data_IF_522561096937
#
_entry.id   IF_522561096937
#
_cell.length_a   1.000
_cell.length_b   1.000
_cell.length_c   1.000
_cell.angle_alpha   90.00
_cell.angle_beta   90.00
_cell.angle_gamma   90.00
#
_symmetry.space_group_name_H-M   'P 1'
#
loop_
_entity.id
_entity.type
_entity.pdbx_description
1 polymer ?
#
# COMPACT_ATOMS: atom_id res chain seq x y z
N UNK A 1 -53.32 -18.08 17.28
CA UNK A 1 -52.75 -16.81 17.64
C UNK A 1 -51.34 -17.29 18.57
N UNK A 2 -49.87 -17.43 17.40
CA UNK A 2 -48.96 -17.32 18.22
C UNK A 2 -48.51 -16.30 18.18
N UNK A 3 -48.12 -15.20 18.88
CA UNK A 3 -47.10 -14.29 19.34
C UNK A 3 -45.71 -14.90 19.10
N UNK A 4 -44.72 -14.23 18.40
CA UNK A 4 -43.78 -14.81 18.62
C UNK A 4 -42.71 -13.18 18.33
N UNK A 5 -42.26 -12.57 19.85
CA UNK A 5 -41.56 -11.16 19.57
C UNK A 5 -40.23 -11.40 19.07
N UNK A 6 -39.57 -11.67 17.68
CA UNK A 6 -38.26 -11.72 17.57
C UNK A 6 -37.68 -10.44 17.98
N UNK A 7 -37.25 -10.42 19.34
CA UNK A 7 -36.18 -9.10 19.57
C UNK A 7 -34.70 -9.75 19.29
N UNK A 8 -34.15 -9.85 18.30
CA UNK A 8 -32.91 -9.83 18.13
C UNK A 8 -32.35 -8.42 18.62
N UNK A 9 -31.57 -8.34 19.66
CA UNK A 9 -30.75 -7.87 20.51
C UNK A 9 -29.28 -8.46 19.70
N UNK A 10 -28.99 -7.52 18.75
CA UNK A 10 -27.91 -7.63 17.66
C UNK A 10 -26.72 -6.96 19.14
N UNK A 11 -25.80 -7.59 19.45
CA UNK A 11 -24.63 -7.12 19.92
C UNK A 11 -24.02 -5.95 19.26
N UNK A 12 -23.92 -5.22 19.40
CA UNK A 12 -23.17 -3.99 18.98
C UNK A 12 -21.70 -4.26 18.66
N UNK A 13 -21.39 -5.19 17.77
CA UNK A 13 -20.06 -5.39 16.77
C UNK A 13 -19.73 -4.57 16.51
N UNK A 14 -18.87 -3.56 16.94
CA UNK A 14 -17.79 -2.99 16.71
C UNK A 14 -17.16 -3.85 14.93
N UNK A 15 -18.19 -4.02 14.04
CA UNK A 15 -17.48 -4.15 13.05
C UNK A 15 -16.94 -3.41 12.26
N UNK A 16 -15.34 -3.54 12.18
CA UNK A 16 -14.18 -2.98 11.12
C UNK A 16 -15.40 -2.52 9.14
N UNK A 17 -15.96 -2.12 9.64
CA UNK A 17 -16.92 -2.22 8.48
C UNK A 17 -16.31 -1.10 7.64
N UNK A 18 -15.81 -2.20 6.08
CA UNK A 18 -15.05 -1.66 5.78
C UNK A 18 -15.87 -0.69 4.76
N UNK A 19 -16.02 0.93 4.44
CA UNK A 19 -16.44 1.98 3.78
C UNK A 19 -16.18 1.86 2.21
N UNK A 20 -16.57 2.36 1.45
CA UNK A 20 -15.85 3.18 0.60
C UNK A 20 -15.38 4.47 0.62
N UNK A 21 -14.13 4.73 0.56
CA UNK A 21 -13.46 6.07 0.90
C UNK A 21 -14.38 6.92 -0.16
N UNK A 22 -14.64 6.91 -0.77
CA UNK A 22 -15.24 7.73 -2.08
C UNK A 22 -16.77 8.33 -1.73
N UNK A 23 -17.55 7.68 -1.43
CA UNK A 23 -18.89 7.56 -0.67
C UNK A 23 -19.34 7.09 0.24
N UNK A 24 -18.34 6.50 1.29
CA UNK A 24 -18.36 6.35 2.66
C UNK A 24 -19.53 5.07 3.28
N UNK A 25 -20.06 4.39 1.84
CA UNK A 25 -21.14 3.63 2.21
C UNK A 25 -20.44 1.97 2.35
N UNK A 26 -21.43 1.23 3.08
CA UNK A 26 -20.84 -0.41 3.30
C UNK A 26 -21.22 -0.72 1.96
N UNK A 27 -20.49 -0.70 0.55
CA UNK A 27 -20.95 -0.85 -0.61
C UNK A 27 -19.67 -1.65 -0.88
N UNK A 28 -19.02 -1.56 -0.29
CA UNK A 28 -17.63 -2.10 -1.34
C UNK A 28 -17.09 -3.82 -1.08
N UNK A 29 -16.87 -4.09 -1.87
CA UNK A 29 -16.94 -5.56 -2.53
C UNK A 29 -15.67 -6.24 -3.09
N UNK A 30 -14.93 -7.33 -2.71
CA UNK A 30 -13.85 -7.91 -3.65
C UNK A 30 -14.58 -8.02 -4.98
N UNK A 31 -13.38 -8.52 -5.63
CA UNK A 31 -13.91 -8.31 -6.84
C UNK A 31 -12.35 -9.18 -7.90
N UNK A 32 -12.68 -10.01 -7.90
CA UNK A 32 -11.16 -10.77 -7.64
C UNK A 32 -10.17 -11.00 -7.23
N UNK A 33 -8.88 -11.59 -7.35
CA UNK A 33 -8.11 -12.17 -6.34
C UNK A 33 -7.50 -10.80 -5.19
N UNK A 34 -7.53 -9.56 -5.65
CA UNK A 34 -6.73 -8.41 -4.94
C UNK A 34 -7.47 -6.98 -6.10
N UNK A 35 -8.76 -7.15 -6.16
CA UNK A 35 -9.18 -5.82 -6.59
C UNK A 35 -10.82 -5.63 -5.92
N UNK A 36 -11.07 -4.17 -5.12
CA UNK A 36 -12.26 -3.96 -4.66
C UNK A 36 -13.24 -2.94 -4.94
N UNK A 37 -14.39 -3.22 -5.46
CA UNK A 37 -15.28 -2.18 -6.48
C UNK A 37 -16.25 -1.86 -5.38
N UNK A 38 -16.90 -0.31 -5.33
CA UNK A 38 -18.01 -0.24 -4.89
C UNK A 38 -18.95 -0.11 -5.78
N UNK A 39 -20.23 -0.73 -5.27
CA UNK A 39 -21.19 -0.82 -6.38
C UNK A 39 -22.10 0.14 -6.47
N UNK A 40 -21.81 1.11 -5.36
CA UNK A 40 -22.64 2.60 -5.70
C UNK A 40 -21.83 3.76 -6.29
N UNK A 41 -20.77 3.66 -6.18
CA UNK A 41 -20.06 5.09 -7.10
C UNK A 41 -18.70 4.40 -8.07
N UNK A 42 -19.12 3.01 -8.02
CA UNK A 42 -17.90 2.31 -9.16
C UNK A 42 -16.53 2.90 -9.32
N UNK A 43 -16.27 2.72 -7.49
CA UNK A 43 -14.50 2.93 -6.94
C UNK A 43 -14.36 1.42 -6.82
N UNK A 44 -13.31 1.77 -7.88
CA UNK A 44 -12.10 0.56 -8.05
C UNK A 44 -10.52 0.63 -7.48
N UNK A 45 -10.46 -0.35 -6.70
CA UNK A 45 -8.95 -0.11 -5.81
C UNK A 45 -8.48 -1.48 -6.23
N UNK A 46 -7.31 -1.52 -7.04
CA UNK A 46 -6.37 -2.44 -6.99
C UNK A 46 -5.15 -2.72 -5.94
N UNK A 47 -5.34 -3.46 -4.92
CA UNK A 47 -4.25 -3.94 -3.76
C UNK A 47 -3.25 -5.20 -4.12
N UNK A 48 -3.09 -4.92 -5.60
CA UNK A 48 -2.04 -5.88 -5.69
C UNK A 48 -0.72 -5.53 -6.20
N UNK A 49 -1.12 -3.94 -6.63
CA UNK A 49 0.01 -2.97 -6.35
C UNK A 49 0.53 -2.38 -5.34
N UNK A 50 0.53 -2.87 -4.27
CA UNK A 50 1.37 -2.37 -2.75
C UNK A 50 2.74 -2.65 -3.04
N UNK A 51 3.48 -3.36 -3.72
CA UNK A 51 4.64 -3.34 -4.19
C UNK A 51 5.36 -1.79 -4.86
N UNK A 52 5.13 -0.99 -3.59
CA UNK A 52 6.45 0.00 -3.87
C UNK A 52 6.49 1.12 -4.66
N UNK A 53 5.85 2.01 -4.53
CA UNK A 53 6.35 3.50 -5.39
C UNK A 53 7.41 3.57 -5.00
N UNK A 54 8.41 2.60 -5.55
CA UNK A 54 10.46 2.95 -5.62
C UNK A 54 10.01 3.95 -6.87
N UNK A 55 10.17 5.24 -6.25
CA UNK A 55 10.75 6.39 -7.26
C UNK A 55 12.36 5.76 -7.30
N UNK A 56 12.68 4.78 -8.40
CA UNK A 56 13.52 4.85 -8.50
C UNK A 56 14.39 6.20 -9.70
N UNK A 57 15.21 6.67 -9.60
CA UNK A 57 16.65 6.88 -8.82
C UNK A 57 16.81 7.89 -8.24
N UNK A 58 17.35 8.79 -7.24
CA UNK A 58 18.07 9.62 -6.94
C UNK A 58 19.16 8.11 -6.62
N UNK A 59 20.32 8.31 -7.15
CA UNK A 59 21.89 7.73 -7.08
C UNK A 59 22.24 7.90 -5.62
N UNK A 60 22.04 7.45 -4.89
CA UNK A 60 22.44 7.26 -3.40
C UNK A 60 23.93 6.75 -3.82
N UNK A 61 25.09 7.45 -4.04
CA UNK A 61 26.45 7.33 -4.07
C UNK A 61 26.43 7.43 -2.80
N UNK A 62 26.19 6.47 -2.09
CA UNK A 62 26.72 6.82 -0.39
C UNK A 62 28.06 6.95 -0.38
N UNK A 63 28.55 8.06 0.42
CA UNK A 63 30.11 8.42 0.34
C UNK A 63 31.02 7.16 0.37
N UNK A 64 30.81 5.88 0.80
CA UNK A 64 31.92 4.79 0.34
C UNK A 64 32.41 5.30 -1.11
N UNK A 65 31.20 4.90 -2.20
CA UNK A 65 31.71 4.90 -3.72
C UNK A 65 32.37 6.23 -3.60
N UNK A 66 32.27 7.31 -3.60
CA UNK A 66 33.14 8.50 -3.58
C UNK A 66 34.46 8.10 -3.01
N UNK A 67 34.33 7.57 -1.45
CA UNK A 67 36.09 7.82 -0.75
C UNK A 67 36.62 6.45 -1.88
N UNK A 68 36.24 5.40 -2.09
CA UNK A 68 36.78 4.18 -3.01
C UNK A 68 37.12 5.06 -4.52
N UNK A 69 36.39 6.04 -5.01
CA UNK A 69 36.98 6.64 -6.06
C UNK A 69 37.94 7.72 -5.97
N UNK A 70 38.13 7.75 -4.74
CA UNK A 70 39.03 8.91 -4.63
C UNK A 70 40.94 7.66 -4.26
N UNK A 71 40.50 6.61 -3.65
CA UNK A 71 41.36 6.25 -2.84
C UNK A 71 42.26 5.53 -4.31
N UNK A 72 40.99 5.31 -5.39
CA UNK A 72 41.48 4.53 -6.63
C UNK A 72 42.58 5.51 -7.05
N UNK A 73 42.05 6.56 -7.88
CA UNK A 73 42.29 7.97 -8.21
C UNK A 73 44.17 8.37 -7.73
N UNK A 74 44.15 8.15 -6.28
CA UNK A 74 45.47 8.91 -5.66
C UNK A 74 46.28 7.12 -5.71
N UNK A 75 45.79 6.15 -6.19
CA UNK A 75 46.99 4.76 -6.25
C UNK A 75 47.44 5.33 -7.86
N UNK A 76 46.64 5.54 -8.87
CA UNK A 76 46.80 5.76 -9.92
C UNK A 76 48.00 6.44 -10.12
N UNK A 77 47.71 8.12 -9.71
CA UNK A 77 48.85 9.10 -9.17
C UNK A 77 50.25 8.70 -9.20
N UNK A 78 50.07 7.87 -7.88
CA UNK A 78 51.50 7.41 -7.42
C UNK A 78 52.41 6.55 -8.34
N UNK A 79 51.34 5.73 -9.03
CA UNK A 79 52.09 5.26 -10.43
C UNK A 79 52.79 5.89 -11.43
N UNK A 80 52.65 6.46 -12.01
CA UNK A 80 53.03 7.20 -13.03
C UNK A 80 54.03 8.52 -12.63
N UNK A 81 54.42 8.93 -10.93
CA UNK A 81 55.57 9.32 -10.81
C UNK A 81 56.90 8.25 -10.45
#
# INVERSE_FOLDING_TARGET
MVNSPHNHDVPARTSDYWECPKCHQHTLVHHGESVYVCLNCDFYKDISQSKGSKKEAESGAGAFNVLIAILIAAALAALIL
#
